data_IF_530355306417
#
_entry.id   IF_530355306417
#
_cell.length_a   1.000
_cell.length_b   1.000
_cell.length_c   1.000
_cell.angle_alpha   90.00
_cell.angle_beta   90.00
_cell.angle_gamma   90.00
#
_symmetry.space_group_name_H-M   'P 1'
#
loop_
_entity.id
_entity.type
_entity.pdbx_description
1 polymer ?
#
# COMPACT_ATOMS: atom_id res chain seq x y z
N UNK A 1 21.59 28.71 -26.86
CA UNK A 1 21.11 29.15 -25.62
C UNK A 1 19.79 28.56 -25.39
N UNK A 2 19.14 27.80 -26.00
CA UNK A 2 18.17 26.84 -25.93
C UNK A 2 18.64 25.33 -25.08
N UNK A 3 19.82 24.63 -25.18
CA UNK A 3 19.96 23.34 -24.81
C UNK A 3 20.83 23.77 -22.92
N UNK A 4 21.30 24.64 -22.80
CA UNK A 4 21.65 24.58 -20.86
C UNK A 4 19.89 25.14 -20.71
N UNK A 5 19.14 25.70 -20.80
CA UNK A 5 17.80 25.83 -20.43
C UNK A 5 16.61 25.04 -20.07
N UNK A 6 17.00 24.06 -21.15
CA UNK A 6 16.19 22.45 -21.40
C UNK A 6 17.24 21.87 -19.96
N UNK A 7 18.48 21.95 -20.54
CA UNK A 7 19.12 21.12 -19.40
C UNK A 7 18.99 21.46 -17.64
N UNK A 8 18.94 22.98 -17.57
CA UNK A 8 18.56 23.40 -16.16
C UNK A 8 17.51 22.79 -15.44
N UNK A 9 16.20 22.68 -16.62
CA UNK A 9 14.67 22.26 -16.50
C UNK A 9 14.26 20.88 -16.15
N UNK A 10 15.45 19.90 -16.61
CA UNK A 10 15.21 18.57 -16.49
C UNK A 10 16.04 18.68 -14.90
N UNK A 11 17.34 18.96 -14.60
CA UNK A 11 17.81 18.79 -13.50
C UNK A 11 16.31 19.53 -12.37
N UNK A 12 15.95 20.78 -12.62
CA UNK A 12 14.87 20.94 -11.73
C UNK A 12 13.93 19.98 -11.45
N UNK A 13 13.75 19.44 -12.61
CA UNK A 13 12.11 18.58 -12.55
C UNK A 13 12.97 17.23 -11.50
N UNK A 14 14.38 16.81 -11.96
CA UNK A 14 14.57 15.34 -11.11
C UNK A 14 14.88 16.17 -9.47
N UNK A 15 14.45 16.77 -9.21
CA UNK A 15 14.95 17.24 -8.20
C UNK A 15 13.87 17.84 -6.85
N UNK A 16 12.81 17.83 -7.75
CA UNK A 16 11.14 17.89 -6.93
C UNK A 16 10.60 16.11 -6.92
N UNK A 17 11.60 15.11 -7.31
CA UNK A 17 10.60 13.65 -7.13
C UNK A 17 11.58 12.97 -6.10
N UNK A 18 11.40 13.90 -4.50
CA UNK A 18 11.94 12.67 -3.26
C UNK A 18 10.78 11.62 -3.62
N UNK A 19 11.71 10.76 -3.07
CA UNK A 19 10.67 8.99 -2.31
C UNK A 19 10.09 9.31 -1.69
N UNK A 20 8.71 8.72 -0.99
CA UNK A 20 8.16 8.56 -0.48
C UNK A 20 8.73 8.02 1.07
N UNK A 21 9.18 8.60 2.12
CA UNK A 21 9.94 7.89 3.52
C UNK A 21 9.07 7.48 4.16
N UNK A 22 9.25 6.26 4.03
CA UNK A 22 8.84 5.31 5.39
C UNK A 22 8.09 6.49 6.63
N UNK A 23 6.57 6.03 6.90
CA UNK A 23 6.10 6.32 7.75
C UNK A 23 6.31 6.19 9.38
N UNK A 24 6.27 7.13 10.30
CA UNK A 24 6.46 7.40 11.50
C UNK A 24 5.00 7.83 12.28
N UNK A 25 4.37 6.79 12.63
CA UNK A 25 3.06 7.06 13.16
C UNK A 25 2.54 5.86 14.23
N UNK A 26 1.62 6.44 15.18
CA UNK A 26 0.85 5.78 16.43
C UNK A 26 -0.31 6.14 15.91
N UNK A 27 -1.16 4.99 16.14
CA UNK A 27 -2.44 4.86 15.52
C UNK A 27 -3.14 4.66 17.51
N UNK A 28 -4.05 5.40 17.82
CA UNK A 28 -4.57 4.80 19.58
C UNK A 28 -5.78 5.35 19.93
N UNK A 29 -5.53 4.42 21.02
CA UNK A 29 -7.60 4.52 21.31
C UNK A 29 -8.23 3.59 20.68
N UNK A 30 -8.00 2.95 19.54
CA UNK A 30 -8.83 2.50 18.89
C UNK A 30 -9.21 0.64 19.40
N UNK A 31 -10.07 -0.05 18.89
CA UNK A 31 -10.30 -1.69 19.31
C UNK A 31 -9.41 -2.19 18.35
N UNK A 32 -8.22 -2.97 18.53
CA UNK A 32 -7.19 -3.39 18.08
C UNK A 32 -7.53 -4.99 17.57
N UNK A 33 -7.96 -5.21 16.38
CA UNK A 33 -8.08 -6.62 16.19
C UNK A 33 -6.87 -7.11 15.65
N UNK A 34 -5.62 -8.22 16.12
CA UNK A 34 -4.43 -8.59 15.94
C UNK A 34 -4.55 -9.28 14.88
N UNK A 35 -5.22 -10.00 14.64
CA UNK A 35 -6.10 -11.57 13.75
C UNK A 35 -6.16 -12.82 14.83
N UNK A 36 -5.62 -12.46 16.00
CA UNK A 36 -5.67 -13.63 16.91
C UNK A 36 -6.15 -12.97 18.30
N UNK A 37 -6.25 -12.49 18.68
CA UNK A 37 -6.54 -11.32 19.63
C UNK A 37 -7.98 -9.79 19.65
N UNK A 38 -7.95 -9.15 20.16
CA UNK A 38 -8.59 -8.20 20.83
C UNK A 38 -7.96 -7.27 21.73
N UNK A 39 -7.47 -6.16 21.48
CA UNK A 39 -6.99 -5.11 22.57
C UNK A 39 -7.92 -4.29 22.38
N UNK A 40 -8.80 -3.97 23.42
CA UNK A 40 -9.37 -2.74 23.57
C UNK A 40 -8.50 -1.81 24.29
N UNK A 41 -8.72 -0.36 23.72
CA UNK A 41 -7.86 1.45 23.67
C UNK A 41 -6.75 0.83 23.35
N UNK A 42 -6.33 0.05 22.35
CA UNK A 42 -5.31 -0.29 21.85
C UNK A 42 -4.44 0.86 21.35
N UNK A 43 -3.46 0.93 21.04
CA UNK A 43 -2.61 1.42 20.18
C UNK A 43 -1.27 0.46 19.64
N UNK A 44 -1.24 1.35 18.30
CA UNK A 44 -0.04 0.80 17.30
C UNK A 44 0.48 1.34 16.76
N UNK A 45 2.37 1.39 17.38
CA UNK A 45 3.13 2.03 16.66
C UNK A 45 4.11 1.63 15.74
N UNK A 46 4.17 2.41 14.99
CA UNK A 46 4.75 2.09 13.34
C UNK A 46 5.88 2.81 13.25
N UNK A 47 7.10 2.49 12.86
CA UNK A 47 8.39 3.03 12.46
C UNK A 47 9.04 3.04 11.13
N UNK A 48 9.50 3.50 10.69
CA UNK A 48 9.76 2.94 9.29
C UNK A 48 9.01 1.95 8.51
N UNK A 49 7.98 2.02 8.31
CA UNK A 49 6.85 1.68 7.82
C UNK A 49 6.37 0.12 8.52
N UNK A 50 7.14 -0.14 9.44
CA UNK A 50 7.29 -1.73 10.31
C UNK A 50 6.32 -1.12 11.57
N UNK A 51 5.16 -2.15 11.76
CA UNK A 51 4.52 -2.01 13.47
C UNK A 51 5.68 -2.93 14.25
N UNK A 52 5.98 -1.74 15.29
CA UNK A 52 7.44 -2.09 16.18
C UNK A 52 6.85 -2.47 17.81
N UNK A 53 5.20 -1.91 17.91
CA UNK A 53 4.47 -2.51 18.92
C UNK A 53 2.89 -2.14 18.58
N UNK A 54 2.60 -3.58 19.57
CA UNK A 54 0.79 -3.43 20.26
C UNK A 54 0.70 -3.49 21.06
N UNK A 55 -0.14 -2.80 21.62
CA UNK A 55 -0.59 -3.02 23.04
C UNK A 55 -1.79 -1.77 23.88
N UNK A 56 -1.82 -1.79 25.09
CA UNK A 56 -2.06 -0.65 25.67
C UNK A 56 -0.89 0.43 25.59
N UNK A 57 -1.69 2.07 26.04
CA UNK A 57 -0.74 2.91 26.28
C UNK A 57 -0.74 4.04 25.56
N UNK A 58 -0.32 5.40 25.49
CA UNK A 58 -0.13 6.32 24.74
C UNK A 58 0.87 6.19 23.39
N UNK A 59 0.76 6.86 22.90
CA UNK A 59 1.71 7.66 21.37
C UNK A 59 2.90 7.66 21.66
N UNK A 60 4.37 7.16 21.70
CA UNK A 60 5.33 7.60 22.09
C UNK A 60 5.53 9.40 21.33
N UNK A 61 6.62 9.99 22.21
CA UNK A 61 6.87 11.06 21.68
C UNK A 61 7.40 11.64 20.32
N UNK A 62 6.98 12.28 19.49
CA UNK A 62 7.55 12.81 18.18
C UNK A 62 6.98 12.13 17.29
N UNK A 63 5.94 11.24 17.19
CA UNK A 63 5.15 10.53 15.89
C UNK A 63 3.81 11.48 15.70
N UNK A 64 3.62 11.36 14.41
CA UNK A 64 2.31 11.45 14.03
C UNK A 64 1.12 10.46 15.07
N UNK A 65 0.45 11.12 15.41
CA UNK A 65 -0.56 10.55 16.01
C UNK A 65 -2.07 10.44 15.24
N UNK A 66 -2.52 9.33 15.55
CA UNK A 66 -3.96 9.15 14.29
C UNK A 66 -4.95 8.78 15.70
N UNK A 67 -6.53 9.35 16.02
CA UNK A 67 -6.75 9.26 16.95
C UNK A 67 -8.09 8.52 16.33
N UNK A 68 -8.23 7.11 16.58
CA UNK A 68 -9.12 5.58 16.68
C UNK A 68 -10.13 5.16 17.47
N UNK A 69 -10.33 6.65 18.19
CA UNK A 69 -11.17 5.64 19.25
C UNK A 69 -12.61 6.19 18.94
N UNK A 70 -13.17 4.95 18.94
CA UNK A 70 -14.57 4.50 18.67
C UNK A 70 -14.64 3.67 17.48
N UNK A 71 -12.96 3.55 16.95
CA UNK A 71 -12.71 2.50 15.58
C UNK A 71 -12.32 1.37 15.97
N UNK A 72 -12.56 0.65 14.32
CA UNK A 72 -11.67 -0.99 14.66
C UNK A 72 -10.08 -0.46 13.76
N UNK A 73 -8.87 -1.10 14.76
CA UNK A 73 -7.88 -1.09 13.90
C UNK A 73 -7.61 -2.63 13.81
N UNK A 74 -7.26 -2.99 12.08
CA UNK A 74 -6.86 -4.28 12.07
C UNK A 74 -5.33 -3.98 10.81
N UNK A 75 -4.99 -5.33 10.42
CA UNK A 75 -4.71 -5.61 9.59
C UNK A 75 -5.10 -5.12 8.42
N UNK A 76 -4.03 -4.81 7.15
CA UNK A 76 -4.85 -4.69 6.38
C UNK A 76 -5.30 -5.31 5.56
N UNK A 77 -6.81 -5.50 4.50
CA UNK A 77 -6.93 -7.37 4.16
C UNK A 77 -6.00 -7.57 2.94
N UNK A 78 -6.36 -8.61 2.57
CA UNK A 78 -5.57 -8.88 1.45
C UNK A 78 -6.48 -9.67 0.99
N UNK A 79 -6.73 -8.72 -0.66
CA UNK A 79 -7.41 -9.15 -1.90
C UNK A 79 -6.72 -10.37 -2.18
N UNK A 80 -7.15 -11.55 -2.50
CA UNK A 80 -6.28 -12.71 -3.25
C UNK A 80 -6.71 -12.80 -4.75
N UNK A 81 -7.30 -12.28 -5.24
CA UNK A 81 -7.84 -11.83 -6.65
C UNK A 81 -7.76 -10.16 -6.32
N UNK A 82 -7.56 -9.05 -7.53
CA UNK A 82 -7.83 -7.81 -7.47
C UNK A 82 -8.66 -7.11 -8.49
N UNK A 83 -8.87 -8.19 -9.75
CA UNK A 83 -9.61 -7.72 -10.67
C UNK A 83 -8.51 -6.74 -11.77
N UNK A 84 -7.34 -6.65 -11.50
CA UNK A 84 -6.29 -5.77 -12.04
C UNK A 84 -6.30 -6.20 -13.58
N UNK A 85 -6.88 -7.42 -13.45
CA UNK A 85 -6.34 -8.28 -15.18
C UNK A 85 -7.74 -7.70 -15.68
N UNK A 86 -7.14 -7.08 -16.84
CA UNK A 86 -8.42 -6.75 -18.12
C UNK A 86 -8.77 -7.49 -19.35
N UNK A 87 -10.16 -7.31 -19.77
CA UNK A 87 -10.15 -7.93 -21.52
C UNK A 87 -10.10 -6.60 -21.92
N UNK A 88 -9.16 -6.96 -22.88
CA UNK A 88 -9.16 -5.63 -24.43
C UNK A 88 -10.51 -6.10 -25.70
N UNK A 89 -9.37 -5.93 -26.58
CA UNK A 89 -10.93 -6.17 -27.41
C UNK A 89 -11.16 -7.92 -27.73
N UNK A 90 -12.66 -8.27 -27.52
CA UNK A 90 -12.53 -9.96 -27.32
C UNK A 90 -12.48 -10.53 -29.15
N UNK A 91 -12.40 -9.74 -29.69
CA UNK A 91 -12.29 -10.34 -30.95
C UNK A 91 -10.94 -10.83 -31.61
N UNK A 92 -9.83 -10.33 -31.02
CA UNK A 92 -8.20 -10.59 -30.99
C UNK A 92 -8.05 -11.58 -30.10
N UNK A 93 -7.06 -12.54 -30.59
CA UNK A 93 -6.64 -13.64 -29.86
C UNK A 93 -5.63 -13.45 -29.16
N UNK A 94 -5.63 -13.34 -27.93
CA UNK A 94 -4.40 -13.24 -26.72
C UNK A 94 -4.33 -11.84 -26.21
N UNK A 95 -5.89 -11.10 -26.33
CA UNK A 95 -5.91 -9.67 -25.76
C UNK A 95 -6.91 -9.92 -24.32
N UNK A 96 -7.16 -11.41 -23.67
CA UNK A 96 -7.99 -11.70 -22.49
C UNK A 96 -7.15 -12.21 -21.73
N UNK A 97 -6.45 -11.07 -20.55
CA UNK A 97 -5.74 -11.35 -20.03
C UNK A 97 -6.56 -12.60 -18.60
N UNK A 98 -7.45 -12.53 -18.94
CA UNK A 98 -8.28 -13.56 -17.84
C UNK A 98 -8.65 -15.18 -18.33
N UNK A 99 -8.29 -15.20 -19.40
CA UNK A 99 -7.98 -16.76 -19.87
C UNK A 99 -7.20 -16.74 -21.19
N UNK A 100 -5.76 -17.14 -20.25
CA UNK A 100 -4.72 -17.39 -21.34
C UNK A 100 -4.54 -18.81 -21.95
N UNK A 101 -5.24 -19.24 -23.25
CA UNK A 101 -4.77 -20.80 -23.44
C UNK A 101 -3.58 -20.40 -24.41
N UNK A 102 -2.54 -19.36 -24.48
CA UNK A 102 -1.05 -19.45 -25.00
C UNK A 102 -0.02 -20.22 -24.43
N UNK A 103 0.21 -20.57 -23.37
CA UNK A 103 0.80 -21.37 -22.58
C UNK A 103 1.78 -19.81 -22.44
N UNK A 104 1.40 -18.85 -22.37
CA UNK A 104 2.51 -17.65 -21.93
C UNK A 104 2.42 -16.94 -20.70
N UNK A 105 3.04 -16.14 -20.16
CA UNK A 105 3.23 -15.64 -19.14
C UNK A 105 2.53 -14.09 -18.95
N UNK A 106 1.11 -14.46 -18.05
CA UNK A 106 0.09 -13.28 -18.17
C UNK A 106 -0.04 -12.30 -16.75
N UNK A 107 -0.13 -11.61 -16.71
CA UNK A 107 0.05 -10.33 -15.45
C UNK A 107 -1.67 -10.92 -14.92
N UNK A 108 -2.05 -11.69 -15.20
CA UNK A 108 -3.66 -12.38 -13.90
C UNK A 108 -2.38 -13.46 -13.60
N UNK A 109 -3.46 -13.92 -12.55
CA UNK A 109 -3.36 -15.66 -11.88
C UNK A 109 -4.29 -16.27 -12.59
N UNK A 110 -3.58 -17.69 -12.85
CA UNK A 110 -4.28 -18.34 -14.19
C UNK A 110 -4.64 -19.61 -13.71
N UNK A 111 -6.12 -19.48 -13.43
CA UNK A 111 -6.92 -20.38 -12.70
C UNK A 111 -7.35 -21.52 -13.61
N UNK A 112 -6.13 -22.28 -13.78
CA UNK A 112 -6.43 -23.50 -14.98
C UNK A 112 -6.54 -24.65 -14.18
N UNK A 113 -8.23 -24.89 -14.31
CA UNK A 113 -8.44 -25.78 -13.51
C UNK A 113 -8.65 -27.47 -14.04
#
# INVERSE_FOLDING_TARGET
MRIKTLLAGAVAAIALTGPALAQDVAITGGQVLTGTSVIENGTVVIRNGKVVSVGTGGAPAGLRVIDARGKIVTPGFVAVDSGLAGTEVGSVRGSNDLANSANTLTAAFDLSY
#
